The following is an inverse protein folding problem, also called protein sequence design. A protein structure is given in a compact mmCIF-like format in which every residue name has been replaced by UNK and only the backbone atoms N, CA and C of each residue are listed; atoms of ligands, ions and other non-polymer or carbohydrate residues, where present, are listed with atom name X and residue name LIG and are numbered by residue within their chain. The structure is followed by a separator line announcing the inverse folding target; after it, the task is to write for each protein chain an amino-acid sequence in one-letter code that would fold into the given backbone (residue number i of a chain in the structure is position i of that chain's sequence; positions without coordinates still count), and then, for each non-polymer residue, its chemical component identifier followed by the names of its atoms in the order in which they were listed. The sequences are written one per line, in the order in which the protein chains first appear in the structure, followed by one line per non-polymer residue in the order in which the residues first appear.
data_IF_475872091502
#
_entry.id   IF_475872091502
#
_cell.length_a   1.000
_cell.length_b   1.000
_cell.length_c   1.000
_cell.angle_alpha   90.00
_cell.angle_beta   90.00
_cell.angle_gamma   90.00
#
_symmetry.space_group_name_H-M   'P 1'
#
loop_
_entity.id
_entity.type
_entity.pdbx_description
1 polymer ?
#
# COMPACT_ATOMS: atom_id res chain seq x y z
N UNK A 1 -13.39 28.54 -32.38
CA UNK A 1 -12.64 28.69 -30.67
C UNK A 1 -11.68 27.92 -31.16
N UNK A 2 -10.38 28.56 -30.33
CA UNK A 2 -8.97 28.13 -30.79
C UNK A 2 -8.83 26.64 -29.97
N UNK A 3 -8.44 25.82 -30.48
CA UNK A 3 -8.29 24.69 -30.10
C UNK A 3 -7.73 24.58 -28.63
N UNK A 4 -7.71 24.75 -27.54
CA UNK A 4 -7.19 24.34 -26.56
C UNK A 4 -6.65 23.29 -26.14
N UNK A 5 -5.39 22.87 -25.70
CA UNK A 5 -4.75 21.62 -25.58
C UNK A 5 -5.75 20.92 -24.44
N UNK A 6 -6.00 19.87 -24.94
CA UNK A 6 -6.79 19.48 -23.58
C UNK A 6 -6.26 19.09 -22.44
N UNK A 7 -4.70 18.90 -22.99
CA UNK A 7 -3.85 18.42 -21.12
C UNK A 7 -3.82 19.95 -20.25
N UNK A 8 -3.86 21.06 -20.75
CA UNK A 8 -4.38 22.28 -20.04
C UNK A 8 -5.55 22.14 -19.02
N UNK A 9 -6.07 21.34 -19.39
CA UNK A 9 -7.19 21.06 -18.22
C UNK A 9 -6.97 20.20 -16.63
N UNK A 10 -5.47 19.55 -17.00
CA UNK A 10 -5.51 18.93 -15.63
C UNK A 10 -3.95 19.42 -15.39
N UNK A 11 -4.10 20.71 -15.70
CA UNK A 11 -2.79 21.44 -14.73
C UNK A 11 -3.61 21.66 -13.09
N UNK A 12 -2.10 21.61 -12.65
CA UNK A 12 -2.16 21.15 -11.12
C UNK A 12 -1.62 22.65 -10.92
N UNK A 13 -1.82 23.51 -9.57
CA UNK A 13 -1.18 24.75 -8.75
C UNK A 13 -0.12 24.33 -8.31
N UNK A 14 0.63 25.34 -8.55
CA UNK A 14 2.27 25.01 -7.93
C UNK A 14 2.32 25.07 -5.96
N UNK A 15 3.11 23.82 -6.45
CA UNK A 15 3.55 23.49 -4.59
C UNK A 15 4.88 24.25 -4.18
N UNK A 16 4.21 24.20 -3.07
CA UNK A 16 5.20 24.72 -1.92
C UNK A 16 5.76 23.56 -1.23
N UNK A 17 7.18 22.94 -1.63
CA UNK A 17 7.71 21.37 -0.96
C UNK A 17 7.75 21.80 0.50
N UNK A 18 7.92 20.78 1.15
CA UNK A 18 7.58 21.04 2.43
C UNK A 18 9.18 20.91 2.91
N UNK A 19 9.55 22.21 3.26
CA UNK A 19 10.94 22.72 3.45
C UNK A 19 11.84 21.59 4.46
N UNK A 20 11.57 21.10 5.02
CA UNK A 20 12.25 19.94 5.78
C UNK A 20 13.32 18.89 4.48
N UNK A 21 12.13 18.41 4.05
CA UNK A 21 12.19 17.79 2.64
C UNK A 21 12.87 17.46 1.72
N UNK A 22 13.10 19.32 1.20
CA UNK A 22 13.76 19.97 0.35
C UNK A 22 15.34 19.76 1.03
N UNK A 23 15.36 20.47 2.45
CA UNK A 23 17.08 20.48 2.43
C UNK A 23 17.32 19.37 2.80
N UNK A 24 16.76 18.03 3.34
CA UNK A 24 17.29 17.04 3.27
C UNK A 24 17.71 16.12 1.91
N UNK A 25 16.63 16.65 0.62
CA UNK A 25 16.62 15.80 -0.33
C UNK A 25 18.52 16.53 -0.62
N UNK A 26 18.42 18.20 -0.77
CA UNK A 26 19.66 18.90 -1.40
C UNK A 26 20.88 18.27 -0.14
N UNK A 27 21.04 17.73 0.45
CA UNK A 27 22.05 18.05 1.40
C UNK A 27 22.01 16.22 0.92
N UNK A 28 21.40 15.13 0.72
CA UNK A 28 21.79 14.04 0.70
C UNK A 28 22.41 13.83 -1.41
N UNK A 29 22.10 14.93 -1.41
CA UNK A 29 22.06 15.33 -3.23
C UNK A 29 23.36 16.35 -3.58
N UNK A 30 24.12 16.53 -2.72
CA UNK A 30 25.16 17.19 -2.23
C UNK A 30 26.30 16.50 -2.80
N UNK A 31 27.24 17.58 -3.88
CA UNK A 31 28.38 16.46 -4.09
C UNK A 31 29.73 16.39 -3.40
N UNK A 32 29.00 16.47 -1.75
CA UNK A 32 30.20 16.15 -0.66
C UNK A 32 30.60 14.76 -0.06
N UNK A 33 30.95 14.35 0.35
CA UNK A 33 31.33 12.76 0.90
C UNK A 33 30.50 12.59 2.08
N UNK A 34 29.76 11.32 2.43
CA UNK A 34 29.15 11.48 3.14
C UNK A 34 29.49 11.69 4.90
N UNK A 35 30.74 11.49 5.13
CA UNK A 35 31.54 11.80 6.29
C UNK A 35 31.46 13.18 6.67
N UNK A 36 31.83 13.85 5.08
CA UNK A 36 31.71 15.26 5.78
C UNK A 36 30.47 16.15 5.41
N UNK A 37 29.02 15.67 5.16
CA UNK A 37 27.95 15.96 5.22
C UNK A 37 27.29 15.59 6.99
N UNK A 38 27.12 17.39 7.22
CA UNK A 38 25.94 17.62 8.21
C UNK A 38 24.65 17.45 7.78
N UNK A 39 24.32 16.08 8.24
CA UNK A 39 22.66 15.71 7.79
C UNK A 39 21.74 16.56 8.85
N UNK A 40 20.64 17.70 8.61
CA UNK A 40 20.00 18.40 9.60
C UNK A 40 18.99 17.20 9.35
N UNK A 41 18.93 16.43 10.29
CA UNK A 41 18.09 15.42 10.60
C UNK A 41 17.43 15.33 12.27
N UNK A 42 16.27 15.79 12.07
CA UNK A 42 15.15 16.28 13.62
C UNK A 42 14.78 14.84 14.09
N UNK A 43 15.97 13.81 15.07
CA UNK A 43 15.34 13.23 15.80
C UNK A 43 16.24 11.54 15.68
N UNK A 44 17.32 11.59 14.95
CA UNK A 44 17.96 10.44 15.05
C UNK A 44 19.09 10.11 15.36
N UNK A 45 19.17 9.87 16.68
CA UNK A 45 20.53 9.47 17.69
C UNK A 45 21.54 7.64 16.77
N UNK A 46 20.22 7.59 16.10
CA UNK A 46 20.74 5.72 15.53
C UNK A 46 22.00 5.11 14.09
N UNK A 47 22.24 6.72 14.25
CA UNK A 47 23.55 6.35 13.44
C UNK A 47 24.67 5.60 13.63
N UNK A 48 24.72 6.21 15.07
CA UNK A 48 25.90 5.13 15.75
C UNK A 48 25.63 3.49 15.92
N UNK A 49 26.60 3.21 15.07
CA UNK A 49 26.61 1.74 15.14
C UNK A 49 26.54 0.56 16.33
N UNK A 50 26.96 1.35 17.82
CA UNK A 50 26.61 0.93 18.73
C UNK A 50 25.10 0.95 19.31
N UNK A 51 24.19 1.96 19.22
CA UNK A 51 23.07 1.79 18.84
C UNK A 51 21.99 1.28 17.96
N UNK A 52 22.43 1.22 17.10
CA UNK A 52 22.09 0.10 16.23
C UNK A 52 22.34 -1.33 16.20
N UNK A 53 23.56 -1.71 17.17
CA UNK A 53 23.63 -3.18 17.88
C UNK A 53 22.85 -3.44 18.61
N UNK A 54 22.42 -2.73 19.90
CA UNK A 54 21.98 -2.60 20.77
C UNK A 54 20.49 -2.40 20.26
N UNK A 55 19.85 -1.97 19.41
CA UNK A 55 18.35 -2.43 19.13
C UNK A 55 18.61 -3.39 17.98
N UNK A 56 19.38 -4.20 17.27
CA UNK A 56 19.17 -5.47 16.92
C UNK A 56 19.26 -6.27 18.01
N UNK A 57 19.72 -6.37 19.34
CA UNK A 57 19.74 -7.35 20.25
C UNK A 57 18.33 -7.15 20.64
N UNK A 58 17.91 -5.88 20.95
CA UNK A 58 17.00 -6.02 21.46
C UNK A 58 15.53 -6.42 20.74
N UNK A 59 15.81 -6.16 19.17
CA UNK A 59 14.70 -7.04 18.33
C UNK A 59 15.06 -8.63 18.25
N UNK A 60 15.99 -8.88 18.62
CA UNK A 60 16.43 -10.59 18.98
C UNK A 60 15.85 -10.47 20.21
N UNK A 61 15.44 -10.44 21.16
CA UNK A 61 15.33 -10.75 22.72
C UNK A 61 16.42 -11.01 22.94
N UNK A 62 17.81 -10.80 22.71
CA UNK A 62 19.14 -10.80 23.22
C UNK A 62 19.62 -9.90 24.19
N UNK A 63 20.19 -10.19 25.06
CA UNK A 63 20.63 -9.11 26.23
C UNK A 63 21.19 -8.06 25.70
N UNK A 64 20.95 -6.91 25.86
CA UNK A 64 21.52 -5.40 25.49
C UNK A 64 23.10 -5.21 25.92
N UNK A 65 23.32 -5.85 26.98
CA UNK A 65 24.26 -5.90 27.62
C UNK A 65 25.74 -6.57 27.15
N UNK A 66 25.47 -7.73 26.28
CA UNK A 66 26.06 -8.44 25.25
C UNK A 66 26.57 -7.99 23.83
N UNK A 67 27.77 -7.04 24.04
CA UNK A 67 28.53 -6.34 23.12
C UNK A 67 29.19 -7.19 21.98
N UNK A 68 29.46 -7.94 22.88
CA UNK A 68 30.28 -8.94 22.05
C UNK A 68 29.24 -9.52 20.88
N UNK A 69 28.03 -9.32 20.77
CA UNK A 69 26.74 -10.01 19.83
C UNK A 69 26.92 -8.60 19.29
N UNK A 70 26.95 -8.47 17.82
CA UNK A 70 26.80 -7.71 16.69
C UNK A 70 26.66 -7.97 15.35
N UNK A 71 26.58 -6.90 15.05
CA UNK A 71 25.76 -7.08 13.18
C UNK A 71 26.79 -7.62 12.27
N UNK A 72 28.32 -7.79 12.22
CA UNK A 72 29.00 -8.57 12.00
C UNK A 72 29.27 -9.66 12.33
N UNK A 73 29.10 -10.01 13.49
CA UNK A 73 29.16 -11.79 14.18
C UNK A 73 27.82 -12.45 14.14
N UNK A 74 27.42 -12.43 12.66
CA UNK A 74 26.24 -13.64 12.49
C UNK A 74 26.47 -14.64 12.71
N UNK A 75 27.74 -15.35 12.53
CA UNK A 75 27.36 -17.12 13.21
C UNK A 75 27.47 -17.25 14.91
N UNK A 76 28.16 -16.04 15.95
CA UNK A 76 27.67 -15.96 17.06
C UNK A 76 26.47 -15.74 17.33
N UNK A 77 25.66 -14.68 16.54
CA UNK A 77 24.67 -14.63 16.69
C UNK A 77 23.69 -15.67 16.63
N UNK A 78 23.38 -16.49 15.63
CA UNK A 78 22.62 -17.90 15.48
C UNK A 78 23.40 -19.10 16.63
N UNK A 79 24.08 -18.88 16.92
CA UNK A 79 24.39 -19.60 18.19
C UNK A 79 23.70 -19.63 19.24
N UNK A 80 23.81 -17.89 19.50
CA UNK A 80 23.34 -17.49 21.00
C UNK A 80 21.45 -17.45 20.78
N UNK A 81 21.51 -17.22 19.42
CA UNK A 81 19.60 -18.03 19.42
C UNK A 81 19.07 -18.85 19.27
N UNK A 82 20.37 -19.91 19.17
CA UNK A 82 19.95 -21.48 18.86
C UNK A 82 18.98 -21.41 17.12
N UNK A 83 19.28 -20.81 16.46
CA UNK A 83 18.73 -20.95 14.97
C UNK A 83 19.64 -21.83 14.46
N UNK A 84 19.04 -22.36 13.32
CA UNK A 84 19.72 -22.91 12.51
C UNK A 84 20.54 -22.30 11.19
N UNK A 85 21.65 -22.68 10.97
CA UNK A 85 22.63 -22.04 9.43
C UNK A 85 21.76 -21.88 8.72
N UNK A 86 20.33 -22.29 8.35
CA UNK A 86 19.51 -22.08 6.74
C UNK A 86 18.51 -20.63 7.09
N UNK A 87 18.49 -19.73 8.82
CA UNK A 87 18.08 -18.75 8.89
C UNK A 87 18.91 -17.51 9.00
N UNK A 88 20.37 -17.90 8.55
CA UNK A 88 21.18 -16.65 8.72
C UNK A 88 20.73 -15.76 7.09
N UNK A 89 20.30 -15.78 6.19
CA UNK A 89 19.21 -15.12 5.52
C UNK A 89 18.08 -13.96 6.28
N UNK A 90 17.46 -14.80 7.05
CA UNK A 90 16.55 -14.08 7.73
C UNK A 90 17.61 -13.18 8.92
N UNK A 91 18.32 -13.62 9.62
CA UNK A 91 19.18 -12.66 10.11
C UNK A 91 19.65 -11.19 9.34
N UNK A 92 20.01 -11.56 8.54
CA UNK A 92 20.84 -10.86 7.60
C UNK A 92 20.27 -9.90 7.03
N UNK A 93 18.87 -10.08 6.67
CA UNK A 93 17.66 -9.56 6.58
C UNK A 93 17.24 -8.50 7.99
N UNK A 94 16.80 -9.27 8.97
CA UNK A 94 16.42 -8.08 10.41
C UNK A 94 17.38 -7.33 10.17
N UNK A 95 19.05 -7.38 10.20
CA UNK A 95 20.02 -7.06 10.78
C UNK A 95 20.08 -5.40 9.40
N UNK A 96 19.83 -5.61 7.97
CA UNK A 96 19.45 -5.55 6.71
C UNK A 96 18.02 -3.67 7.06
N UNK A 97 17.36 -4.36 7.39
CA UNK A 97 15.59 -4.04 7.90
C UNK A 97 16.08 -3.10 8.37
N UNK A 98 16.61 -3.48 10.13
CA UNK A 98 17.06 -2.45 11.21
C UNK A 98 18.02 -1.00 10.84
N UNK A 99 18.93 -1.10 10.22
CA UNK A 99 19.88 -0.27 9.58
C UNK A 99 19.33 0.78 8.60
N UNK A 100 18.28 -0.19 7.33
CA UNK A 100 17.41 0.62 6.64
C UNK A 100 16.63 1.50 7.01
N UNK A 101 15.81 1.11 7.95
CA UNK A 101 14.72 1.54 8.98
C UNK A 101 14.91 2.75 10.16
N UNK A 102 16.47 2.75 10.35
CA UNK A 102 17.12 3.82 11.57
C UNK A 102 16.59 5.14 10.51
N UNK A 103 17.15 5.59 9.71
CA UNK A 103 17.13 6.68 9.08
C UNK A 103 15.70 7.40 8.15
N UNK A 104 15.03 7.69 8.04
CA UNK A 104 13.96 8.14 7.07
C UNK A 104 14.03 8.27 6.02
N UNK A 105 13.32 7.10 5.59
CA UNK A 105 13.52 6.44 3.61
C UNK A 105 12.87 8.66 3.03
N UNK A 106 13.32 8.57 1.80
CA UNK A 106 13.10 9.72 0.99
C UNK A 106 11.90 9.82 0.79
N UNK A 107 11.40 10.85 0.43
CA UNK A 107 10.28 11.43 -0.53
C UNK A 107 9.56 10.27 -1.12
N UNK A 108 8.76 9.59 -1.51
CA UNK A 108 9.00 8.50 -3.29
C UNK A 108 9.14 6.64 -2.78
N UNK A 109 9.97 6.89 -1.60
CA UNK A 109 10.54 5.75 -1.09
C UNK A 109 12.35 5.21 -1.65
N UNK A 110 12.30 6.51 -2.34
CA UNK A 110 14.36 6.44 -2.76
C UNK A 110 14.79 7.69 -3.59
N UNK A 111 16.24 7.68 -3.26
CA UNK A 111 16.40 9.00 -4.04
C UNK A 111 16.54 9.08 -5.06
N UNK A 112 16.95 10.35 -5.89
CA UNK A 112 16.58 10.46 -6.95
C UNK A 112 18.33 9.93 -7.93
N UNK A 113 18.91 9.87 -7.14
CA UNK A 113 20.37 9.54 -7.43
C UNK A 113 20.42 7.63 -7.92
N UNK A 114 20.30 7.04 -6.45
CA UNK A 114 20.04 6.11 -6.11
C UNK A 114 19.02 5.06 -5.92
N UNK A 115 18.13 4.84 -7.11
CA UNK A 115 17.14 4.30 -7.00
C UNK A 115 17.41 2.14 -5.84
N UNK A 116 16.90 2.41 -5.25
CA UNK A 116 17.09 0.99 -4.89
C UNK A 116 16.17 -0.22 -5.53
N UNK A 117 16.66 -1.69 -4.56
CA UNK A 117 16.37 -2.59 -5.65
C UNK A 117 15.09 -3.36 -5.72
N UNK A 118 14.38 -2.46 -5.14
CA UNK A 118 12.30 -2.54 -5.61
C UNK A 118 12.32 -1.80 -6.55
N UNK A 119 12.47 -0.57 -6.63
CA UNK A 119 12.27 0.40 -8.07
C UNK A 119 12.94 0.00 -9.13
N UNK A 120 14.25 -0.52 -9.18
CA UNK A 120 15.48 -1.57 -10.15
C UNK A 120 14.09 -2.54 -10.70
N UNK A 121 13.67 -3.11 -9.64
CA UNK A 121 12.91 -4.98 -10.16
C UNK A 121 11.87 -3.97 -10.61
N UNK A 122 11.08 -3.24 -10.60
CA UNK A 122 9.71 -2.75 -10.87
C UNK A 122 10.01 -2.02 -11.84
N UNK A 123 11.36 -1.31 -12.29
CA UNK A 123 11.62 -0.61 -14.11
C UNK A 123 12.28 -2.14 -14.92
N UNK A 124 12.60 -3.13 -14.14
CA UNK A 124 13.31 -3.82 -15.20
C UNK A 124 11.60 -5.20 -15.39
N UNK A 125 10.92 -4.84 -14.57
CA UNK A 125 9.51 -5.66 -14.66
C UNK A 125 8.54 -4.95 -16.10
N UNK A 126 9.06 -3.53 -16.19
CA UNK A 126 8.07 -3.03 -16.82
C UNK A 126 8.74 -2.68 -18.30
N UNK A 127 10.35 -3.00 -18.50
CA UNK A 127 11.24 -2.89 -19.35
C UNK A 127 11.66 -4.50 -20.36
N UNK A 128 11.05 -5.18 -19.75
CA UNK A 128 10.58 -7.03 -19.93
C UNK A 128 9.78 -7.24 -20.58
N UNK A 129 8.70 -6.44 -20.92
CA UNK A 129 7.29 -7.01 -21.41
C UNK A 129 7.29 -6.50 -22.37
N UNK A 130 6.67 -7.94 -23.08
CA UNK A 130 6.25 -7.61 -24.87
C UNK A 130 5.14 -5.28 -24.54
N UNK A 131 5.79 -4.93 -25.27
CA UNK A 131 5.80 -3.47 -25.76
C UNK A 131 6.24 -3.09 -24.10
N UNK A 132 7.16 -2.32 -23.98
CA UNK A 132 8.21 -2.34 -22.90
C UNK A 132 7.77 -0.34 -23.01
N UNK A 133 7.33 -0.45 -21.42
CA UNK A 133 7.38 1.32 -21.24
C UNK A 133 8.59 1.63 -20.22
N UNK A 134 8.60 3.36 -20.83
CA UNK A 134 10.22 3.66 -19.79
C UNK A 134 9.26 4.46 -19.26
N UNK A 135 9.60 4.67 -18.40
CA UNK A 135 9.42 6.12 -17.09
C UNK A 135 10.96 6.86 -16.38
N UNK A 136 11.00 7.86 -16.06
CA UNK A 136 12.61 8.51 -15.80
C UNK A 136 12.27 7.86 -13.96
N UNK A 137 13.17 7.48 -13.67
CA UNK A 137 12.87 7.20 -11.80
C UNK A 137 14.00 8.36 -11.57
N UNK A 138 14.32 9.82 -12.07
CA UNK A 138 15.06 10.82 -11.96
C UNK A 138 16.64 10.83 -12.30
N UNK A 139 17.00 9.34 -13.06
CA UNK A 139 18.79 9.80 -13.35
C UNK A 139 18.87 10.39 -14.43
N UNK A 140 18.04 10.63 -14.89
CA UNK A 140 17.97 10.95 -16.68
C UNK A 140 17.37 12.77 -16.75
N UNK A 141 16.44 13.04 -16.41
CA UNK A 141 15.75 13.95 -16.69
C UNK A 141 15.49 15.16 -15.23
N UNK A 142 16.03 14.79 -14.18
CA UNK A 142 15.54 15.24 -12.90
C UNK A 142 14.18 14.67 -12.39
N UNK A 143 13.11 14.48 -12.99
CA UNK A 143 11.42 14.39 -13.13
C UNK A 143 11.52 12.88 -12.51
N UNK A 144 10.70 12.81 -11.73
CA UNK A 144 10.67 11.37 -10.82
C UNK A 144 9.35 10.93 -11.54
N UNK A 145 9.24 9.78 -12.39
CA UNK A 145 7.51 9.21 -13.12
C UNK A 145 7.58 7.99 -12.27
N UNK A 146 8.51 7.69 -11.39
CA UNK A 146 7.80 6.21 -10.34
C UNK A 146 8.03 6.50 -9.08
N UNK A 147 6.87 6.57 -8.32
CA UNK A 147 7.42 6.74 -6.96
C UNK A 147 6.34 5.33 -6.09
N UNK A 148 7.22 5.23 -4.36
CA UNK A 148 6.58 4.26 -3.97
C UNK A 148 5.45 5.33 -2.95
N UNK A 149 4.51 4.33 -2.43
CA UNK A 149 3.21 4.31 -2.08
C UNK A 149 3.08 3.74 -1.03
N UNK A 150 2.56 3.89 0.18
CA UNK A 150 1.94 3.34 1.28
C UNK A 150 0.08 2.92 2.03
N UNK A 151 -0.10 2.25 2.10
CA UNK A 151 -1.34 1.82 2.98
C UNK A 151 -2.53 0.74 1.66
N UNK A 152 -1.58 0.54 0.39
CA UNK A 152 -2.24 -0.25 -0.48
C UNK A 152 -3.22 0.81 -1.12
N UNK A 153 -3.47 -0.15 -2.41
CA UNK A 153 -4.32 0.60 -3.62
C UNK A 153 -5.34 1.59 -3.36
N UNK A 154 -6.17 1.59 -2.56
CA UNK A 154 -7.44 1.92 -2.12
C UNK A 154 -7.21 3.42 -1.13
N UNK A 155 -5.70 3.29 -0.61
CA UNK A 155 -5.12 4.40 0.23
C UNK A 155 -4.98 5.49 -1.12
N UNK A 156 -4.12 4.70 -1.75
CA UNK A 156 -2.94 5.92 -3.00
C UNK A 156 -4.19 6.29 -3.43
N UNK A 157 -5.40 5.79 -4.14
CA UNK A 157 -6.28 6.46 -4.65
C UNK A 157 -7.10 7.46 -3.90
N UNK A 158 -6.98 7.32 -2.64
CA UNK A 158 -7.87 8.13 -1.85
C UNK A 158 -7.01 9.52 -1.66
N UNK A 159 -5.21 9.48 -1.49
CA UNK A 159 -4.76 10.35 -1.77
C UNK A 159 -4.55 11.10 -3.24
N UNK A 160 -4.58 10.60 -4.33
CA UNK A 160 -4.58 10.71 -5.49
C UNK A 160 -6.19 11.52 -5.82
N UNK A 161 -6.95 11.51 -5.78
CA UNK A 161 -8.61 11.86 -5.55
C UNK A 161 -8.58 13.38 -4.90
N UNK A 162 -7.96 13.35 -3.44
CA UNK A 162 -7.71 14.72 -2.93
C UNK A 162 -6.72 15.68 -3.21
N UNK A 163 -5.64 15.25 -3.61
CA UNK A 163 -5.12 16.01 -4.40
C UNK A 163 -5.53 16.14 -5.77
N UNK A 164 -6.19 15.78 -6.66
CA UNK A 164 -7.46 15.82 -7.59
C UNK A 164 -8.16 17.16 -7.34
N UNK A 165 -8.83 16.91 -6.16
CA UNK A 165 -9.74 17.80 -5.24
C UNK A 165 -9.28 19.39 -5.12
N UNK A 166 -7.94 19.39 -4.49
CA UNK A 166 -7.09 20.26 -4.17
C UNK A 166 -6.36 21.05 -4.97
N UNK A 167 -6.00 20.49 -5.76
CA UNK A 167 -4.40 21.21 -6.77
C UNK A 167 -4.57 20.85 -8.06
N UNK A 168 -6.04 20.38 -8.79
CA UNK A 168 -6.14 20.61 -9.87
C UNK A 168 -6.88 22.41 -10.27
N UNK A 169 -6.11 23.02 -11.32
CA UNK A 169 -6.74 24.26 -11.35
C UNK A 169 -7.87 24.82 -11.73
N UNK A 170 -8.64 23.59 -12.68
CA UNK A 170 -10.06 23.27 -13.32
C UNK A 170 -10.86 22.15 -12.67
N UNK A 171 -11.94 23.08 -12.01
CA UNK A 171 -12.34 22.64 -11.13
C UNK A 171 -14.17 23.19 -11.57
N UNK A 172 -15.10 22.42 -11.52
CA UNK A 172 -15.12 21.20 -10.78
C UNK A 172 -14.79 19.76 -12.02
N UNK A 173 -14.35 18.63 -11.06
CA UNK A 173 -13.62 17.58 -12.34
C UNK A 173 -15.10 16.43 -11.88
N UNK A 174 -15.03 15.65 -13.25
CA UNK A 174 -15.46 14.21 -13.00
C UNK A 174 -14.18 13.37 -13.00
N UNK A 175 -14.76 12.12 -12.38
CA UNK A 175 -14.33 10.81 -12.06
C UNK A 175 -15.45 10.02 -12.73
N UNK A 176 -15.02 8.94 -13.57
CA UNK A 176 -15.94 7.70 -14.13
C UNK A 176 -15.39 6.49 -13.41
N UNK A 177 -15.98 5.84 -13.21
CA UNK A 177 -15.39 4.30 -12.41
C UNK A 177 -15.69 3.57 -12.92
N UNK A 178 -14.73 2.53 -13.70
CA UNK A 178 -15.48 1.13 -14.69
C UNK A 178 -14.27 0.16 -13.84
N UNK A 179 -15.36 -0.90 -13.37
CA UNK A 179 -14.72 -1.82 -12.17
C UNK A 179 -13.79 -1.68 -11.40
N UNK A 180 -13.89 -0.62 -10.73
CA UNK A 180 -13.53 -0.16 -9.66
C UNK A 180 -14.79 0.16 -8.41
N UNK A 181 -14.18 -0.46 -7.43
CA UNK A 181 -15.08 -0.16 -6.15
C UNK A 181 -14.65 0.61 -4.85
N UNK A 182 -14.96 1.68 -5.16
CA UNK A 182 -14.44 3.15 -4.29
C UNK A 182 -15.39 3.35 -2.87
N UNK A 183 -15.13 3.32 -2.15
CA UNK A 183 -16.06 3.59 -0.69
C UNK A 183 -16.58 5.13 -0.79
N UNK A 184 -17.98 5.04 -0.50
CA UNK A 184 -18.84 6.14 -0.55
C UNK A 184 -18.05 7.52 0.32
N UNK A 185 -17.48 7.01 1.14
CA UNK A 185 -16.40 7.93 1.88
C UNK A 185 -15.70 8.89 1.17
N UNK A 186 -15.03 8.00 0.32
CA UNK A 186 -13.99 8.58 -1.27
C UNK A 186 -14.91 9.11 -2.01
N UNK A 187 -15.97 8.22 -2.53
CA UNK A 187 -17.02 9.71 -3.39
C UNK A 187 -17.69 11.03 -2.61
N UNK A 188 -17.29 11.06 -1.50
CA UNK A 188 -17.67 12.40 -1.09
C UNK A 188 -17.05 13.78 -1.02
N UNK A 189 -15.62 13.22 -1.54
CA UNK A 189 -14.50 14.32 -2.30
C UNK A 189 -15.40 15.44 -3.12
N UNK A 190 -14.88 16.72 -2.18
CA UNK A 190 -15.92 17.77 -2.86
C UNK A 190 -15.08 18.07 -4.27
N UNK A 191 -15.89 19.27 -5.05
CA UNK A 191 -15.30 19.90 -6.47
C UNK A 191 -15.20 18.14 -7.10
N UNK A 192 -15.56 16.88 -6.63
CA UNK A 192 -15.14 15.85 -7.62
C UNK A 192 -16.39 15.19 -7.76
N UNK A 193 -17.42 14.89 -8.93
CA UNK A 193 -18.39 14.15 -9.16
C UNK A 193 -18.06 12.71 -9.78
N UNK A 194 -18.91 11.93 -8.67
CA UNK A 194 -18.58 10.55 -9.33
C UNK A 194 -19.69 9.82 -9.74
N UNK A 195 -19.33 9.59 -11.11
CA UNK A 195 -20.00 8.27 -11.68
C UNK A 195 -20.05 7.10 -11.81
N UNK A 196 -20.72 5.85 -11.60
CA UNK A 196 -20.62 4.67 -12.11
C UNK A 196 -20.52 4.45 -13.34
N UNK A 197 -19.87 3.89 -14.13
CA UNK A 197 -20.22 3.62 -16.06
C UNK A 197 -20.73 1.46 -16.05
N UNK A 198 -21.26 1.47 -16.66
CA UNK A 198 -21.55 0.32 -16.62
C UNK A 198 -20.67 -1.18 -17.16
N UNK A 199 -21.24 -2.15 -16.31
CA UNK A 199 -19.92 -3.43 -16.04
C UNK A 199 -19.50 -4.03 -17.50
N UNK A 200 -20.44 -3.48 -18.81
CA UNK A 200 -19.88 -4.01 -19.77
C UNK A 200 -19.32 -2.39 -20.57
N UNK A 201 -18.21 -3.74 -21.14
CA UNK A 201 -17.38 -2.43 -21.77
C UNK A 201 -17.69 -1.27 -22.92
N UNK A 202 -18.66 -2.37 -23.86
CA UNK A 202 -18.66 -1.20 -25.06
C UNK A 202 -20.47 0.19 -24.42
N UNK A 203 -20.84 -0.33 -23.07
CA UNK A 203 -21.88 0.38 -22.78
C UNK A 203 -21.19 1.76 -21.97
N UNK A 204 -19.91 1.20 -21.09
CA UNK A 204 -18.76 1.96 -20.62
C UNK A 204 -18.40 3.35 -21.60
N UNK A 205 -17.82 2.85 -22.52
CA UNK A 205 -17.32 3.51 -23.48
C UNK A 205 -18.26 4.50 -24.37
N UNK A 206 -19.45 4.01 -24.35
CA UNK A 206 -20.73 4.95 -24.99
C UNK A 206 -21.01 6.01 -24.22
N UNK A 207 -20.78 5.61 -22.66
CA UNK A 207 -21.06 6.41 -21.65
C UNK A 207 -20.26 7.55 -21.65
N UNK A 208 -18.85 7.15 -21.61
CA UNK A 208 -17.62 7.92 -21.70
C UNK A 208 -18.09 9.40 -22.72
N UNK A 209 -18.08 9.25 -24.32
CA UNK A 209 -18.60 9.56 -25.19
C UNK A 209 -19.56 10.73 -25.04
N UNK A 210 -20.79 10.07 -24.04
CA UNK A 210 -21.62 11.10 -23.64
C UNK A 210 -21.63 12.22 -22.52
N UNK A 211 -20.80 11.85 -21.78
CA UNK A 211 -20.39 12.67 -21.01
C UNK A 211 -19.49 13.54 -21.08
N UNK A 212 -18.53 13.35 -21.96
CA UNK A 212 -17.55 14.39 -22.75
C UNK A 212 -18.32 15.23 -23.88
N UNK A 213 -19.35 14.56 -24.49
CA UNK A 213 -20.26 15.43 -25.42
C UNK A 213 -20.78 16.39 -24.74
N UNK A 214 -21.43 16.07 -23.77
CA UNK A 214 -22.70 16.95 -22.73
C UNK A 214 -21.66 18.35 -22.07
N UNK A 215 -20.73 17.90 -21.39
CA UNK A 215 -19.64 18.65 -20.92
C UNK A 215 -18.37 18.83 -21.77
N UNK A 216 -18.30 19.40 -22.91
CA UNK A 216 -16.74 19.11 -23.32
C UNK A 216 -15.73 19.85 -22.27
N UNK A 217 -16.07 20.65 -21.77
CA UNK A 217 -14.68 21.64 -21.31
C UNK A 217 -14.71 21.29 -19.73
N UNK A 218 -15.47 20.05 -18.93
CA UNK A 218 -14.90 19.73 -17.94
C UNK A 218 -13.66 18.85 -18.47
N UNK A 219 -12.63 18.39 -17.01
CA UNK A 219 -11.64 17.41 -16.73
C UNK A 219 -12.76 16.22 -16.68
N UNK A 220 -12.37 14.91 -17.07
CA UNK A 220 -12.68 13.81 -16.82
C UNK A 220 -11.57 12.89 -16.83
N UNK A 221 -11.68 12.35 -15.53
CA UNK A 221 -10.89 11.28 -14.86
C UNK A 221 -11.80 9.87 -14.94
N UNK A 222 -10.76 9.20 -16.08
CA UNK A 222 -11.52 7.73 -15.69
C UNK A 222 -10.34 6.82 -15.18
N UNK A 223 -11.42 6.01 -13.73
CA UNK A 223 -10.92 5.23 -12.53
C UNK A 223 -11.11 3.17 -13.73
N UNK A 224 -10.07 2.88 -13.85
CA UNK A 224 -9.41 1.63 -14.47
C UNK A 224 -9.14 0.39 -13.50
N UNK A 225 -10.31 -0.29 -12.71
CA UNK A 225 -10.13 -1.26 -11.84
C UNK A 225 -10.19 -2.85 -12.38
N UNK A 226 -10.38 -2.88 -14.05
CA UNK A 226 -10.08 -4.01 -14.80
C UNK A 226 -9.12 -4.03 -16.09
N UNK A 227 -8.80 -4.63 -16.74
CA UNK A 227 -8.58 -4.48 -18.03
C UNK A 227 -9.54 -4.06 -19.04
N UNK A 228 -8.66 -3.36 -19.98
CA UNK A 228 -9.64 -3.01 -21.04
C UNK A 228 -9.56 -3.88 -22.52
N UNK A 229 -10.33 -4.27 -23.47
CA UNK A 229 -10.33 -4.60 -24.94
C UNK A 229 -9.40 -3.58 -25.61
N UNK A 230 -8.63 -4.21 -27.34
CA UNK A 230 -7.84 -2.69 -27.39
C UNK A 230 -8.43 -2.65 -28.06
N UNK A 231 -9.84 -2.87 -28.85
CA UNK A 231 -10.74 -1.91 -29.45
C UNK A 231 -10.95 -0.58 -28.56
N UNK A 232 -11.44 -0.74 -27.37
CA UNK A 232 -11.70 0.71 -26.56
C UNK A 232 -10.69 1.24 -25.67
N UNK A 233 -9.02 0.72 -25.99
CA UNK A 233 -8.26 1.72 -25.66
C UNK A 233 -7.72 2.15 -26.71
N UNK A 234 -7.93 1.84 -28.31
CA UNK A 234 -7.42 3.08 -29.33
C UNK A 234 -8.98 3.74 -29.31
N UNK A 235 -9.88 3.68 -29.45
CA UNK A 235 -11.40 4.66 -29.19
C UNK A 235 -10.67 5.68 -28.12
N UNK A 236 -10.62 5.70 -26.91
CA UNK A 236 -10.46 6.10 -25.51
C UNK A 236 -8.97 7.10 -25.89
N UNK A 237 -8.00 6.40 -26.40
CA UNK A 237 -7.25 7.44 -26.78
C UNK A 237 -7.65 8.36 -27.83
N UNK A 238 -8.04 7.85 -28.84
CA UNK A 238 -8.67 9.00 -30.05
C UNK A 238 -9.42 10.22 -29.32
N UNK A 239 -10.28 9.88 -28.34
CA UNK A 239 -11.07 11.00 -27.49
C UNK A 239 -10.18 11.57 -26.88
N UNK A 240 -9.27 11.01 -26.05
CA UNK A 240 -8.26 11.75 -25.12
C UNK A 240 -7.59 12.59 -25.91
N UNK A 241 -6.92 12.75 -26.77
CA UNK A 241 -6.17 13.87 -28.03
C UNK A 241 -7.29 14.94 -28.49
N UNK A 242 -8.65 14.76 -28.54
CA UNK A 242 -9.53 15.53 -28.61
C UNK A 242 -10.51 16.51 -27.34
N UNK A 243 -10.52 15.53 -26.55
CA UNK A 243 -11.45 16.08 -25.08
C UNK A 243 -10.49 16.12 -23.74
N UNK A 244 -11.04 16.66 -23.00
CA UNK A 244 -9.88 16.46 -21.69
C UNK A 244 -10.27 15.81 -20.79
N UNK A 245 -9.80 14.21 -21.53
CA UNK A 245 -9.73 12.93 -20.90
C UNK A 245 -8.34 12.45 -20.06
N UNK A 246 -8.41 12.07 -18.88
CA UNK A 246 -6.98 11.32 -18.25
C UNK A 246 -7.62 10.12 -17.70
N UNK A 247 -6.76 9.24 -17.60
CA UNK A 247 -6.55 7.42 -16.91
C UNK A 247 -6.19 7.48 -15.68
N UNK A 248 -6.54 6.78 -14.99
CA UNK A 248 -6.40 6.83 -13.58
C UNK A 248 -6.35 4.96 -13.70
N UNK A 249 -5.21 4.14 -13.99
CA UNK A 249 -5.31 2.74 -13.48
C UNK A 249 -4.96 2.18 -12.45
N UNK A 250 -5.71 1.21 -12.12
CA UNK A 250 -6.03 0.59 -10.53
C UNK A 250 -5.42 -0.77 -10.54
N UNK A 251 -5.45 -1.37 -11.51
CA UNK A 251 -6.02 -3.01 -12.01
C UNK A 251 -4.26 -4.00 -12.08
N UNK A 252 -2.94 -3.63 -11.74
CA UNK A 252 -2.16 -4.30 -12.09
C UNK A 252 -1.85 -4.99 -13.70
N UNK A 253 -2.54 -3.83 -14.50
CA UNK A 253 -2.89 -4.48 -16.01
C UNK A 253 -0.87 -5.05 -16.55
N UNK A 254 -0.53 -5.58 -17.27
CA UNK A 254 0.67 -5.53 -18.25
C UNK A 254 0.50 -4.45 -19.16
N UNK A 255 2.11 -4.25 -19.59
CA UNK A 255 2.16 -3.65 -20.40
C UNK A 255 1.06 -3.39 -21.63
N UNK A 256 0.94 -4.36 -22.26
CA UNK A 256 0.39 -4.36 -23.67
C UNK A 256 -0.83 -4.44 -23.33
N UNK A 257 -1.74 -4.62 -22.05
CA UNK A 257 -3.14 -4.29 -21.76
C UNK A 257 -3.28 -2.76 -21.49
N UNK A 258 -2.36 -2.06 -20.75
CA UNK A 258 -2.24 -0.88 -20.24
C UNK A 258 -2.43 0.39 -21.39
N UNK A 259 -2.99 1.26 -20.89
CA UNK A 259 -3.66 2.43 -22.17
C UNK A 259 -2.49 3.25 -21.97
N UNK A 260 -1.11 3.09 -20.86
CA UNK A 260 -0.05 3.88 -21.72
C UNK A 260 0.60 3.27 -22.85
N UNK A 261 0.54 2.64 -22.77
CA UNK A 261 1.33 2.30 -24.59
C UNK A 261 0.75 2.61 -25.47
N UNK A 262 -0.68 3.24 -25.37
CA UNK A 262 -0.70 3.96 -26.97
C UNK A 262 -0.52 5.05 -26.64
N UNK A 263 -0.18 5.22 -27.90
CA UNK A 263 0.81 6.16 -28.24
C UNK A 263 0.27 7.72 -27.92
N UNK A 264 1.18 8.48 -26.83
CA UNK A 264 0.71 9.77 -26.46
C UNK A 264 -0.05 10.05 -25.46
N UNK A 265 0.14 8.31 -24.74
CA UNK A 265 -0.97 8.33 -23.57
C UNK A 265 0.00 8.34 -22.48
N UNK A 266 1.06 8.15 -21.82
CA UNK A 266 2.36 7.81 -20.92
C UNK A 266 2.05 9.11 -20.23
N UNK A 267 1.91 10.33 -20.43
CA UNK A 267 1.58 11.44 -19.45
C UNK A 267 0.11 11.77 -19.42
N UNK A 268 -0.95 11.02 -19.81
CA UNK A 268 -2.27 10.95 -19.51
C UNK A 268 -2.73 9.53 -18.76
N UNK A 269 -1.76 8.80 -18.22
CA UNK A 269 -2.12 7.44 -17.75
C UNK A 269 -1.47 7.73 -16.33
N UNK A 270 -2.30 7.75 -15.12
CA UNK A 270 -1.15 7.34 -13.83
C UNK A 270 -1.38 5.68 -13.14
N UNK A 271 -0.45 4.80 -13.25
CA UNK A 271 -0.59 3.56 -12.98
C UNK A 271 -0.56 3.28 -11.53
N UNK A 272 -1.45 2.66 -10.85
CA UNK A 272 -0.69 2.67 -9.30
C UNK A 272 -1.18 0.81 -9.76
N UNK A 273 0.15 0.24 -9.24
CA UNK A 273 0.47 -1.56 -9.13
C UNK A 273 0.85 -1.61 -7.77
N UNK A 274 0.16 -2.57 -7.54
CA UNK A 274 0.42 -3.17 -6.41
C UNK A 274 1.43 -4.51 -6.65
N UNK A 275 2.32 -5.05 -5.62
CA UNK A 275 3.34 -5.71 -5.56
C UNK A 275 2.68 -7.16 -6.47
N UNK A 276 1.41 -7.60 -6.19
CA UNK A 276 0.91 -8.60 -7.26
C UNK A 276 1.35 -8.68 -8.83
N UNK A 277 1.96 -7.97 -9.48
CA UNK A 277 2.83 -8.07 -10.66
C UNK A 277 3.61 -8.62 -10.22
N UNK A 278 4.57 -9.09 -9.45
CA UNK A 278 5.41 -10.00 -9.69
C UNK A 278 5.03 -11.45 -9.09
N UNK A 279 4.01 -11.56 -8.33
CA UNK A 279 3.60 -12.56 -7.68
C UNK A 279 1.94 -12.05 -7.05
N UNK A 280 1.08 -13.12 -7.52
CA UNK A 280 -0.72 -12.76 -6.89
C UNK A 280 -0.82 -12.60 -5.34
N UNK A 281 0.08 -13.58 -4.71
CA UNK A 281 -0.04 -13.57 -3.31
C UNK A 281 -0.14 -11.81 -2.49
N UNK A 282 1.32 -11.09 -3.20
CA UNK A 282 1.57 -10.51 -2.91
C UNK A 282 0.61 -8.86 -3.08
N UNK A 283 -1.17 -9.28 -3.72
CA UNK A 283 -1.34 -8.21 -4.30
C UNK A 283 -1.85 -7.61 -2.73
N UNK A 284 -2.33 -8.20 -1.72
CA UNK A 284 -2.68 -7.65 -0.50
C UNK A 284 -1.69 -6.33 0.04
N UNK A 285 -0.44 -6.47 -0.01
CA UNK A 285 0.88 -5.49 0.34
C UNK A 285 0.47 -4.43 0.36
N UNK A 286 1.01 -3.64 1.71
CA UNK A 286 0.73 -2.07 1.77
C UNK A 286 1.84 -1.38 0.87
N UNK A 287 2.53 -1.81 0.15
CA UNK A 287 3.59 -1.00 -0.79
C UNK A 287 3.27 -0.88 -2.06
N UNK A 288 2.57 0.36 -2.88
CA UNK A 288 2.26 0.55 -4.22
C UNK A 288 3.19 1.26 -4.86
N UNK A 289 3.18 0.73 -6.21
CA UNK A 289 4.11 1.49 -7.40
C UNK A 289 3.38 2.07 -8.00
N UNK A 290 3.50 3.70 -7.94
CA UNK A 290 2.78 4.66 -8.55
C UNK A 290 3.35 5.09 -9.86
N UNK A 291 3.65 4.86 -11.49
CA UNK A 291 4.16 5.45 -12.58
C UNK A 291 3.12 6.24 -13.13
N UNK A 292 4.08 7.11 -13.87
CA UNK A 292 2.90 8.15 -14.43
C UNK A 292 4.04 9.74 -14.42
N UNK A 293 2.94 10.80 -15.02
CA UNK A 293 3.10 12.38 -14.95
C UNK A 293 4.00 12.93 -13.62
N UNK A 294 5.34 13.20 -13.68
CA UNK A 294 6.25 13.58 -12.89
C UNK A 294 5.18 15.07 -11.81
N UNK A 295 4.56 15.92 -12.97
CA UNK A 295 3.73 17.04 -11.79
C UNK A 295 2.79 16.13 -11.07
N UNK A 296 1.82 15.10 -11.21
CA UNK A 296 1.34 14.54 -10.27
C UNK A 296 1.66 13.80 -9.39
N UNK A 297 2.56 13.01 -9.39
CA UNK A 297 3.47 12.29 -8.43
C UNK A 297 4.56 13.07 -7.52
N UNK A 298 4.61 14.37 -8.09
CA UNK A 298 5.70 15.16 -6.76
C UNK A 298 4.15 15.67 -5.98
N UNK A 299 3.20 15.71 -6.03
CA UNK A 299 2.20 16.38 -5.13
C UNK A 299 1.61 14.91 -4.43
N UNK A 300 1.81 14.12 -5.03
CA UNK A 300 1.32 12.44 -4.65
C UNK A 300 2.55 12.76 -3.31
N UNK A 301 3.80 12.69 -3.60
CA UNK A 301 4.55 12.34 -2.60
C UNK A 301 4.48 13.29 -1.12
N UNK A 302 4.22 15.11 -1.77
CA UNK A 302 3.86 15.73 -0.91
C UNK A 302 3.07 15.55 0.03
N UNK A 303 1.64 14.66 -0.81
CA UNK A 303 0.78 14.90 0.22
C UNK A 303 0.71 14.06 1.39
N UNK A 304 1.58 12.48 0.90
CA UNK A 304 1.90 11.49 1.72
C UNK A 304 2.78 11.76 2.69
N UNK A 305 3.73 12.42 2.71
CA UNK A 305 4.74 12.76 3.36
C UNK A 305 3.81 13.67 4.31
N UNK A 306 2.93 14.41 3.63
CA UNK A 306 2.20 15.57 4.89
C UNK A 306 0.86 14.50 5.90
N UNK A 307 0.41 13.71 5.43
CA UNK A 307 -0.40 12.67 5.70
C UNK A 307 -0.13 11.65 6.70
N UNK A 308 1.31 10.87 6.11
CA UNK A 308 1.36 9.53 6.79
C UNK A 308 3.41 9.53 7.03
N UNK A 309 3.98 10.62 6.43
CA UNK A 309 5.55 10.71 6.24
C UNK A 309 5.74 9.94 4.88
N UNK A 310 6.89 9.20 5.01
CA UNK A 310 7.55 8.67 4.25
C UNK A 310 7.05 7.07 4.16
N UNK A 311 7.58 6.62 2.76
CA UNK A 311 6.84 5.01 2.75
C UNK A 311 7.72 4.29 3.68
N UNK A 312 7.48 2.78 3.93
CA UNK A 312 7.50 2.80 5.49
C UNK A 312 9.03 1.62 4.67
N UNK A 313 9.97 2.07 5.24
CA UNK A 313 11.47 1.25 5.05
C UNK A 313 11.81 -0.38 5.02
N UNK A 314 10.61 -0.63 6.16
CA UNK A 314 10.44 -1.95 6.70
C UNK A 314 9.84 -3.06 6.00
N UNK A 315 8.65 -2.06 5.05
CA UNK A 315 7.65 -2.72 3.80
C UNK A 315 8.75 -2.69 2.69
N UNK A 316 9.35 -1.78 2.49
CA UNK A 316 9.93 -2.00 1.07
C UNK A 316 10.78 -2.98 1.35
N UNK A 317 11.53 -3.11 2.77
CA UNK A 317 12.77 -4.19 3.11
C UNK A 317 12.62 -5.41 2.36
N UNK A 318 11.14 -5.72 3.76
CA UNK A 318 10.36 -7.25 3.79
C UNK A 318 10.09 -7.30 2.44
N UNK A 319 9.69 -6.79 0.93
CA UNK A 319 9.08 -6.76 -0.65
C UNK A 319 10.54 -7.30 -1.17
N UNK A 320 11.55 -6.46 -1.04
CA UNK A 320 12.88 -6.70 -1.53
C UNK A 320 13.55 -8.28 -0.69
N UNK A 321 13.13 -8.57 0.44
CA UNK A 321 13.52 -9.67 0.33
C UNK A 321 12.57 -10.76 0.26
N UNK A 322 11.12 -10.87 0.12
CA UNK A 322 10.38 -11.70 -0.52
C UNK A 322 10.75 -11.69 -2.14
N UNK A 323 11.21 -10.92 -2.89
CA UNK A 323 11.51 -10.99 -4.25
C UNK A 323 13.24 -11.73 -4.48
N UNK A 324 13.78 -11.47 -3.72
CA UNK A 324 15.45 -12.33 -3.37
C UNK A 324 15.28 -13.17 -3.31
N UNK A 325 14.44 -13.48 -2.42
CA UNK A 325 14.40 -15.47 -1.46
C UNK A 325 13.20 -16.15 -2.29
N UNK A 326 13.08 -15.47 -3.02
CA UNK A 326 11.54 -16.53 -4.06
C UNK A 326 10.34 -17.16 -2.96
N UNK A 327 10.79 -16.13 -1.60
CA UNK A 327 9.27 -16.85 -0.63
C UNK A 327 8.12 -17.18 -0.96
N UNK A 328 7.31 -16.45 -1.99
CA UNK A 328 6.20 -16.77 -2.67
C UNK A 328 6.28 -17.99 -2.94
N UNK A 329 7.02 -18.50 -3.41
CA UNK A 329 6.63 -20.25 -4.24
C UNK A 329 6.30 -21.24 -3.24
N UNK A 330 6.66 -20.70 -1.46
CA UNK A 330 5.97 -21.65 -0.31
C UNK A 330 4.80 -22.29 0.07
N UNK A 331 4.37 -23.15 -0.66
CA UNK A 331 2.81 -23.68 -0.33
C UNK A 331 3.42 -24.82 0.62
N UNK A 332 3.03 -25.19 1.60
CA UNK A 332 2.49 -25.86 2.87
C UNK A 332 0.92 -26.40 2.36
N UNK A 333 0.32 -27.39 2.00
CA UNK A 333 -0.79 -27.70 1.43
C UNK A 333 -1.76 -26.51 2.53
N UNK A 334 -2.58 -26.05 1.86
CA UNK A 334 -3.49 -25.00 2.55
C UNK A 334 -4.84 -25.92 3.18
N UNK A 335 -5.03 -26.30 3.83
CA UNK A 335 -6.61 -27.20 4.05
C UNK A 335 -7.71 -26.10 4.08
N UNK A 336 -8.43 -26.74 3.48
CA UNK A 336 -9.66 -25.64 2.24
C UNK A 336 -10.36 -24.44 3.41
N UNK A 337 -9.87 -23.37 2.60
CA UNK A 337 -11.06 -22.06 3.15
C UNK A 337 -11.29 -22.49 4.32
N UNK A 338 -10.71 -21.89 5.70
CA UNK A 338 -10.95 -21.03 6.56
C UNK A 338 -11.65 -19.15 6.14
N UNK A 339 -12.69 -18.98 6.33
CA UNK A 339 -13.08 -17.68 6.26
C UNK A 339 -12.25 -16.89 6.91
N UNK A 340 -11.36 -16.03 6.16
CA UNK A 340 -10.60 -15.14 6.97
C UNK A 340 -10.95 -14.19 7.03
N UNK A 341 -12.21 -14.11 8.50
CA UNK A 341 -12.35 -12.37 8.83
C UNK A 341 -11.31 -11.23 8.43
N UNK A 342 -11.48 -10.43 7.84
CA UNK A 342 -10.85 -9.02 7.53
C UNK A 342 -9.95 -8.45 8.99
N UNK A 343 -8.39 -7.88 8.73
CA UNK A 343 -8.10 -7.80 9.67
C UNK A 343 -9.22 -5.98 9.84
N UNK A 344 -9.47 -5.89 11.18
CA UNK A 344 -10.11 -4.56 11.66
C UNK A 344 -8.87 -3.34 12.21
N UNK A 345 -8.68 -3.34 11.43
CA UNK A 345 -7.88 -1.86 11.61
C UNK A 345 -7.98 -0.89 10.41
N UNK A 346 -8.77 0.03 10.38
CA UNK A 346 -8.73 1.18 9.55
C UNK A 346 -9.26 2.38 10.76
N UNK A 347 -8.21 3.24 10.48
CA UNK A 347 -8.11 4.28 11.57
C UNK A 347 -9.55 4.99 11.63
N UNK A 348 -9.78 5.53 12.68
CA UNK A 348 -11.12 6.40 13.15
C UNK A 348 -12.32 6.21 12.47
N UNK A 349 -13.24 5.41 12.45
CA UNK A 349 -14.96 5.74 11.54
C UNK A 349 -15.63 4.77 12.78
N UNK A 350 -16.37 5.68 13.60
CA UNK A 350 -17.65 4.49 14.43
C UNK A 350 -18.03 2.96 13.58
N UNK A 351 -18.73 2.44 14.60
CA UNK A 351 -19.49 1.58 14.68
C UNK A 351 -19.78 0.28 13.44
N UNK A 352 -20.31 -0.95 14.11
CA UNK A 352 -20.75 -2.17 13.95
C UNK A 352 -19.87 -2.81 13.11
N UNK A 353 -19.26 -4.14 13.78
CA UNK A 353 -19.26 -5.05 13.21
C UNK A 353 -18.71 -6.46 14.15
N UNK A 354 -19.27 -6.64 15.58
CA UNK A 354 -19.17 -7.65 16.42
C UNK A 354 -19.63 -8.96 15.84
N UNK A 355 -20.52 -9.01 14.97
CA UNK A 355 -21.65 -10.30 14.83
C UNK A 355 -21.08 -11.26 13.51
N UNK A 356 -20.34 -12.39 13.95
CA UNK A 356 -20.32 -13.59 13.16
C UNK A 356 -19.54 -14.68 13.60
N UNK A 357 -18.65 -14.73 14.91
CA UNK A 357 -18.36 -15.90 15.86
C UNK A 357 -18.84 -16.26 16.71
N UNK A 358 -19.93 -15.75 17.20
CA UNK A 358 -20.58 -16.07 18.60
C UNK A 358 -22.04 -16.47 17.35
N UNK A 359 -22.41 -16.61 16.46
CA UNK A 359 -23.55 -17.22 15.96
C UNK A 359 -23.19 -18.61 15.32
N UNK A 360 -21.73 -18.87 15.10
CA UNK A 360 -21.19 -19.73 14.58
C UNK A 360 -20.83 -21.04 15.97
N UNK A 361 -20.27 -20.20 16.57
CA UNK A 361 -20.02 -21.33 17.83
C UNK A 361 -21.62 -21.21 18.37
N UNK A 362 -22.38 -20.59 18.48
CA UNK A 362 -24.10 -21.04 18.91
C UNK A 362 -24.74 -22.07 18.15
N UNK A 363 -24.36 -22.02 16.77
CA UNK A 363 -25.13 -22.87 16.12
C UNK A 363 -24.41 -24.43 16.36
N UNK A 364 -23.01 -24.46 16.49
CA UNK A 364 -22.65 -25.38 16.64
C UNK A 364 -22.95 -26.03 17.89
N UNK A 365 -23.31 -25.58 19.21
CA UNK A 365 -23.53 -25.63 20.51
C UNK A 365 -25.01 -26.42 20.28
N UNK A 366 -25.62 -25.29 19.49
CA UNK A 366 -27.51 -25.81 19.52
C UNK A 366 -27.39 -27.50 18.83
N UNK A 367 -26.86 -27.61 17.71
CA UNK A 367 -26.80 -28.90 17.12
C UNK A 367 -26.25 -30.10 18.52
N UNK A 368 -25.40 -29.81 19.15
CA UNK A 368 -24.72 -30.75 20.30
C UNK A 368 -25.92 -30.61 21.33
N UNK A 369 -26.79 -29.14 21.80
CA UNK A 369 -28.05 -29.21 22.82
C UNK A 369 -28.85 -30.09 22.30
N UNK A 370 -29.43 -30.01 21.11
CA UNK A 370 -30.83 -30.61 20.26
C UNK A 370 -30.94 -32.09 20.13
N UNK A 371 -29.37 -32.61 20.71
CA UNK A 371 -29.34 -34.02 20.70
C UNK A 371 -29.35 -34.58 22.39
N UNK A 372 -28.90 -33.65 23.20
CA UNK A 372 -29.24 -33.53 25.14
C UNK A 372 -30.55 -33.11 25.41
N UNK A 373 -31.08 -32.43 24.39
CA UNK A 373 -32.79 -31.65 24.81
C UNK A 373 -34.02 -32.37 24.88
N UNK A 374 -33.63 -33.59 24.38
CA UNK A 374 -35.06 -34.28 24.68
C UNK A 374 -35.85 -34.27 26.08
N UNK A 375 -35.72 -33.61 26.68
CA UNK A 375 -36.59 -33.93 28.50
C UNK A 375 -36.13 -32.48 29.38
N UNK A 376 -35.88 -31.43 29.40
CA UNK A 376 -35.67 -30.01 30.08
C UNK A 376 -35.49 -28.42 30.01
N UNK A 377 -36.62 -27.96 29.08
CA UNK A 377 -36.42 -27.54 28.37
C UNK A 377 -36.78 -25.89 28.89
N UNK A 378 -37.22 -26.22 30.65
CA UNK A 378 -37.89 -24.88 31.10
C UNK A 378 -36.38 -24.40 32.02
N UNK A 379 -35.57 -25.36 32.71
CA UNK A 379 -34.58 -24.47 33.23
C UNK A 379 -33.41 -24.21 32.41
N UNK A 380 -33.42 -24.91 31.43
CA UNK A 380 -31.65 -24.28 30.30
C UNK A 380 -32.36 -22.91 30.10
N UNK A 381 -33.72 -21.77 29.79
CA UNK A 381 -33.38 -20.65 29.20
C UNK A 381 -33.38 -19.79 30.33
N UNK A 382 -33.21 -19.91 31.74
CA UNK A 382 -32.60 -19.58 32.87
C UNK A 382 -31.19 -19.35 32.64
N UNK A 383 -30.44 -20.70 32.30
CA UNK A 383 -29.15 -20.97 32.59
C UNK A 383 -28.60 -19.91 31.03
N UNK A 384 -29.08 -20.01 30.04
CA UNK A 384 -29.17 -19.62 28.98
C UNK A 384 -28.48 -18.00 28.93
N UNK A 385 -29.71 -17.34 30.04
CA UNK A 385 -29.70 -16.00 30.08
C UNK A 385 -29.18 -15.40 31.10
N UNK A 386 -28.85 -16.22 32.03
CA UNK A 386 -27.27 -16.15 33.04
C UNK A 386 -26.19 -16.23 32.30
N UNK A 387 -25.98 -16.78 31.46
CA UNK A 387 -24.73 -17.27 30.18
C UNK A 387 -25.07 -16.26 29.61
N UNK A 388 -25.76 -15.74 28.37
CA UNK A 388 -25.11 -14.28 28.13
C UNK A 388 -25.38 -13.27 28.84
N UNK A 389 -25.36 -12.95 29.97
CA UNK A 389 -25.36 -11.60 30.84
C UNK A 389 -24.38 -11.57 31.25
N UNK A 390 -23.31 -13.52 31.57
CA UNK A 390 -22.32 -13.14 31.89
C UNK A 390 -21.35 -13.14 30.69
N UNK A 391 -21.88 -13.50 29.74
CA UNK A 391 -20.70 -13.40 28.04
C UNK A 391 -20.37 -11.93 28.26
N UNK A 392 -21.32 -10.65 28.44
CA UNK A 392 -21.88 -9.52 28.09
C UNK A 392 -20.99 -8.66 28.67
N UNK A 393 -20.89 -9.27 30.14
CA UNK A 393 -20.27 -8.79 31.28
C UNK A 393 -18.74 -8.93 30.93
N UNK A 394 -18.22 -10.13 30.43
CA UNK A 394 -16.84 -10.35 30.36
C UNK A 394 -16.42 -9.42 29.17
N UNK A 395 -17.47 -9.43 28.08
CA UNK A 395 -16.88 -8.54 26.65
C UNK A 395 -17.33 -7.02 27.10
N UNK A 396 -17.50 -6.87 27.67
CA UNK A 396 -17.84 -5.48 28.30
C UNK A 396 -16.29 -5.15 29.49
N UNK A 397 -15.85 -6.07 29.88
CA UNK A 397 -14.63 -6.47 30.95
C UNK A 397 -13.17 -6.31 29.91
N UNK A 398 -13.49 -6.97 28.57
CA UNK A 398 -12.14 -7.65 27.57
C UNK A 398 -12.08 -5.93 26.74
N UNK A 399 -13.31 -5.52 26.51
CA UNK A 399 -13.25 -4.26 26.20
C UNK A 399 -12.65 -3.27 26.61
N UNK A 400 -13.13 -3.14 28.34
CA UNK A 400 -12.44 -2.21 28.65
C UNK A 400 -10.92 -2.20 29.11
N UNK A 401 -10.39 -3.36 29.25
CA UNK A 401 -9.37 -3.37 29.66
C UNK A 401 -8.29 -3.61 28.31
N UNK A 402 -8.67 -3.74 26.84
CA UNK A 402 -8.06 -3.63 25.47
C UNK A 402 -8.47 -2.16 25.43
N UNK A 403 -8.93 -0.97 26.19
CA UNK A 403 -8.98 0.59 25.98
C UNK A 403 -7.98 1.31 27.04
N UNK A 404 -7.49 0.09 28.03
CA UNK A 404 -6.92 0.68 29.00
C UNK A 404 -5.41 0.08 28.96
N UNK A 405 -5.56 -0.69 27.93
CA UNK A 405 -4.00 -1.90 27.86
C UNK A 405 -3.74 -1.80 26.62
N UNK A 406 -2.46 -0.97 25.96
CA UNK A 406 -1.68 -1.42 24.59
C UNK A 406 -1.21 -2.73 24.95
N UNK A 407 -1.73 -3.79 24.57
CA UNK A 407 -1.73 -5.29 24.24
C UNK A 407 -0.88 -5.06 23.00
N UNK A 408 0.54 -5.34 23.14
CA UNK A 408 0.82 -5.68 22.17
C UNK A 408 0.76 -6.98 21.54
N UNK A 409 0.05 -7.16 20.81
CA UNK A 409 -0.35 -8.79 20.07
C UNK A 409 1.22 -9.70 19.72
N UNK A 410 2.32 -9.14 19.86
CA UNK A 410 3.39 -9.80 18.92
C UNK A 410 4.97 -9.67 20.42
N UNK A 411 4.03 -9.36 21.65
CA UNK A 411 5.13 -9.20 22.43
C UNK A 411 5.57 -10.27 23.06
N UNK A 412 5.00 -11.69 22.55
CA UNK A 412 4.87 -12.70 23.63
C UNK A 412 6.00 -13.65 22.00
N UNK A 413 5.76 -13.31 20.78
CA UNK A 413 6.47 -13.99 19.54
C UNK A 413 8.00 -13.53 19.26
N UNK A 414 8.86 -14.69 19.26
CA UNK A 414 9.98 -14.20 18.91
C UNK A 414 10.38 -13.97 17.52
N UNK A 415 11.41 -12.83 17.09
CA UNK A 415 11.26 -12.66 15.61
C UNK A 415 11.33 -13.81 14.50
N UNK A 416 11.77 -14.43 14.54
CA UNK A 416 11.47 -15.30 13.68
C UNK A 416 10.39 -16.23 12.77
N UNK A 417 9.39 -16.48 14.60
CA UNK A 417 7.84 -16.61 14.33
C UNK A 417 7.23 -15.76 13.75
N UNK A 418 7.58 -14.76 13.96
CA UNK A 418 6.75 -13.62 13.95
C UNK A 418 6.94 -13.25 12.22
N UNK A 419 8.40 -13.39 11.77
CA UNK A 419 8.78 -13.72 9.88
C UNK A 419 7.89 -14.39 9.01
N UNK A 420 7.83 -15.76 10.11
CA UNK A 420 7.18 -16.97 9.44
C UNK A 420 5.72 -16.62 9.42
N UNK A 421 4.75 -16.18 10.46
CA UNK A 421 3.28 -15.39 10.37
C UNK A 421 3.65 -14.98 9.15
N UNK A 422 4.08 -14.01 8.99
CA UNK A 422 3.68 -12.62 7.96
C UNK A 422 4.07 -13.36 6.47
N UNK A 423 5.21 -14.03 6.06
CA UNK A 423 5.42 -14.94 5.02
C UNK A 423 4.32 -15.39 4.73
N UNK A 424 3.67 -16.39 5.50
CA UNK A 424 2.41 -17.48 5.69
C UNK A 424 1.24 -16.50 5.36
N UNK A 425 0.89 -15.22 5.70
CA UNK A 425 -0.17 -14.56 5.57
C UNK A 425 -0.22 -13.06 4.67
N UNK A 426 0.67 -13.93 3.75
CA UNK A 426 0.71 -12.25 2.33
C UNK A 426 -0.11 -12.58 2.37
N UNK A 427 -1.00 -13.87 1.65
CA UNK A 427 -2.67 -13.55 0.73
C UNK A 427 -3.35 -12.32 0.89
#
# INVERSE_FOLDING_TARGET
MKNRDPLTFFALKPIRGARVSEISEATAAAPVSDDERVNFHIGNPLQDSKLTSAFLRVALGLDIHREDLNETQLDALLESLQWNPEDKTLLEFLIRTIRKSSPYMPRGGYTRKTPNALVKAFSSWLENQPEPLHYDTAEQTAKREIILASGGVAEVLRVLLFVISSYLESLPARVLNYRCELSDAVKSVPQLQFEDLASEEQTARKQIEQFLTRQPDMPTFVLIGGPLEEETRRKLRLLSVEKPLFFIEANNAPNHLSLAREAKLVQRVIRLLSPGIFHPRMGSLSSVFVAGTADYLSVIESMHFNLKGTPSASEIEFLTYLLEQKLFDLVEDIPAEVPIGKPSFYGLGLGISAETILPQTAERIEVFLSKVLDGRSQTLSRFLTSFEQKAQKLEQQIEHVRKDTLIDEFASMDARELFHQLVRNID
#
